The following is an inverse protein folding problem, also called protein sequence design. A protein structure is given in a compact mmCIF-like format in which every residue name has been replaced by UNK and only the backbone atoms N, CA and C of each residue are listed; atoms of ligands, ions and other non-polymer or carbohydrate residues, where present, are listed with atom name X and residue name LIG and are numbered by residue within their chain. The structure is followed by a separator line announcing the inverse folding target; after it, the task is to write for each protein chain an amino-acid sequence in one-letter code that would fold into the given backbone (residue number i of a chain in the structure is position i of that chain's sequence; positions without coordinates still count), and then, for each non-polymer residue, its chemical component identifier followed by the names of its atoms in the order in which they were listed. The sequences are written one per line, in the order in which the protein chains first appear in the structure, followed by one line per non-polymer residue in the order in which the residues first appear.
data_IF_465231988059
#
_entry.id   IF_465231988059
#
_cell.length_a   1.000
_cell.length_b   1.000
_cell.length_c   1.000
_cell.angle_alpha   90.00
_cell.angle_beta   90.00
_cell.angle_gamma   90.00
#
_symmetry.space_group_name_H-M   'P 1'
#
loop_
_entity.id
_entity.type
_entity.pdbx_description
1 polymer ?
#
# COMPACT_ATOMS: atom_id res chain seq x y z
N UNK A 1 -20.16 6.37 7.83
CA UNK A 1 -19.14 6.65 8.49
C UNK A 1 -18.32 6.54 6.92
N UNK A 2 -17.12 7.44 7.36
CA UNK A 2 -16.12 7.84 6.18
C UNK A 2 -14.98 6.80 5.85
N UNK A 3 -15.12 6.50 5.06
CA UNK A 3 -13.53 5.20 4.65
C UNK A 3 -12.60 6.15 3.28
N UNK A 4 -11.29 5.58 3.40
CA UNK A 4 -10.95 5.33 2.05
C UNK A 4 -10.71 3.92 1.51
N UNK A 5 -10.24 4.03 0.41
CA UNK A 5 -10.04 2.78 -0.30
C UNK A 5 -8.51 3.00 -1.74
N UNK A 6 -7.89 2.24 -1.22
CA UNK A 6 -6.45 2.94 -1.60
C UNK A 6 -6.15 1.63 -2.79
N UNK A 7 -6.16 1.75 -4.54
CA UNK A 7 -5.38 0.70 -5.35
C UNK A 7 -3.95 1.20 -5.19
N UNK A 8 -3.15 0.42 -5.41
CA UNK A 8 -1.40 0.56 -5.26
C UNK A 8 -1.10 -0.34 -6.81
N UNK A 9 -1.03 0.61 -7.69
CA UNK A 9 -0.24 0.10 -8.68
C UNK A 9 1.81 0.55 -8.62
N UNK A 10 1.94 -0.08 -9.79
CA UNK A 10 3.57 0.22 -9.80
C UNK A 10 3.66 1.58 -10.30
N UNK A 11 3.40 1.97 -11.45
CA UNK A 11 2.97 3.37 -11.74
C UNK A 11 2.19 4.49 -10.98
N UNK A 12 1.07 4.26 -10.39
CA UNK A 12 0.10 5.01 -9.24
C UNK A 12 -0.25 4.54 -8.52
N UNK A 13 -1.08 5.09 -7.62
CA UNK A 13 -1.77 5.60 -6.62
C UNK A 13 -3.58 5.86 -6.79
N UNK A 14 -3.96 5.10 -6.81
CA UNK A 14 -5.60 5.39 -6.95
C UNK A 14 -6.25 5.16 -5.91
N UNK A 15 -7.26 6.48 -5.48
CA UNK A 15 -7.71 6.44 -3.87
C UNK A 15 -9.63 6.67 -4.02
N UNK A 16 -10.01 6.18 -3.24
CA UNK A 16 -11.17 6.80 -3.34
C UNK A 16 -11.72 6.58 -1.85
N UNK A 17 -12.96 7.94 -1.25
CA UNK A 17 -13.51 8.07 -0.44
C UNK A 17 -14.48 7.64 -0.43
N UNK A 18 -15.32 6.77 0.77
CA UNK A 18 -16.85 6.03 0.64
C UNK A 18 -17.16 6.49 2.06
N UNK A 19 -18.45 7.00 1.74
CA UNK A 19 -19.36 7.12 2.81
C UNK A 19 -20.29 5.61 2.82
N UNK A 20 -19.99 4.72 3.64
CA UNK A 20 -20.75 3.68 3.89
C UNK A 20 -21.30 3.42 5.44
N UNK A 21 -22.25 2.13 5.25
CA UNK A 21 -22.68 1.91 6.72
C UNK A 21 -21.69 1.46 7.94
N UNK A 22 -21.82 1.69 8.60
CA UNK A 22 -21.23 0.97 10.01
C UNK A 22 -21.03 -0.52 10.32
N UNK A 23 -20.17 -1.54 9.99
CA UNK A 23 -20.17 -2.37 10.31
C UNK A 23 -19.73 -3.02 8.95
N UNK A 24 -19.51 -2.43 7.93
CA UNK A 24 -19.29 -2.99 6.22
C UNK A 24 -18.08 -3.38 6.92
N UNK A 25 -17.92 -4.58 6.22
CA UNK A 25 -16.29 -5.51 6.19
C UNK A 25 -15.86 -5.13 4.76
N UNK A 26 -14.34 -5.56 4.96
CA UNK A 26 -13.12 -5.19 4.05
C UNK A 26 -13.69 -5.20 2.52
N UNK A 27 -13.99 -6.31 2.36
CA UNK A 27 -14.50 -7.10 0.57
C UNK A 27 -15.88 -6.83 0.14
N UNK A 28 -16.47 -5.94 0.89
CA UNK A 28 -17.65 -5.24 0.54
C UNK A 28 -16.96 -3.54 0.00
N UNK A 29 -16.28 -2.79 0.84
CA UNK A 29 -15.96 -1.84 0.84
C UNK A 29 -14.63 -1.97 -0.54
N UNK A 30 -14.31 -3.38 -0.35
CA UNK A 30 -13.28 -2.99 -1.95
C UNK A 30 -14.35 -2.68 -3.28
N UNK A 31 -15.36 -3.88 -3.14
CA UNK A 31 -16.31 -4.27 -4.34
C UNK A 31 -16.90 -2.37 -4.46
N UNK A 32 -17.29 -1.96 -3.59
CA UNK A 32 -17.99 -0.96 -4.04
C UNK A 32 -17.28 0.43 -4.26
N UNK A 33 -16.34 0.34 -4.04
CA UNK A 33 -14.95 1.33 -4.27
C UNK A 33 -14.43 1.35 -5.96
N UNK A 34 -15.21 0.10 -6.79
CA UNK A 34 -15.08 -0.29 -7.92
C UNK A 34 -13.27 -0.24 -8.38
N UNK A 35 -12.69 0.19 -7.28
CA UNK A 35 -11.04 0.43 -7.74
C UNK A 35 -10.65 -1.23 -7.75
N UNK A 36 -11.73 -2.37 -7.56
CA UNK A 36 -11.21 -3.75 -8.01
C UNK A 36 -11.17 -4.33 -9.47
N UNK A 37 -11.69 -3.21 -10.60
CA UNK A 37 -11.61 -3.45 -11.83
C UNK A 37 -10.69 -3.50 -12.63
N UNK A 38 -10.20 -5.01 -12.37
CA UNK A 38 -8.56 -4.91 -13.35
C UNK A 38 -7.64 -5.26 -12.14
N UNK A 39 -7.62 -4.82 -11.16
CA UNK A 39 -6.94 -5.08 -10.35
C UNK A 39 -6.37 -6.12 -9.45
N UNK A 40 -4.52 -6.73 -9.80
CA UNK A 40 -4.59 -8.05 -9.57
C UNK A 40 -4.85 -7.99 -7.85
N UNK A 41 -5.61 -8.10 -7.00
CA UNK A 41 -5.33 -8.20 -5.90
C UNK A 41 -4.96 -9.63 -5.35
N UNK A 42 -4.08 -9.22 -4.29
CA UNK A 42 -3.51 -10.50 -3.77
C UNK A 42 -3.55 -10.40 -2.02
N UNK A 43 -4.09 -9.91 -1.81
CA UNK A 43 -5.02 -9.19 -0.14
C UNK A 43 -5.02 -7.94 0.28
N UNK A 44 -5.82 -8.08 0.99
CA UNK A 44 -6.16 -6.14 1.47
C UNK A 44 -5.41 -5.85 3.55
N UNK A 45 -5.20 -4.92 3.25
CA UNK A 45 -4.57 -4.32 4.99
C UNK A 45 -5.30 -2.85 5.04
N UNK A 46 -5.75 -2.72 6.52
CA UNK A 46 -5.77 -1.75 7.00
C UNK A 46 -4.45 -0.86 7.61
N UNK A 47 -4.32 0.50 7.10
CA UNK A 47 -3.04 0.95 7.56
C UNK A 47 -1.95 -0.04 7.79
N UNK A 48 -1.24 -0.56 6.77
CA UNK A 48 -0.10 -1.72 6.47
C UNK A 48 -0.46 -2.84 7.85
N UNK A 49 -1.52 -3.05 7.78
CA UNK A 49 -1.71 -4.52 8.86
C UNK A 49 -2.91 -5.23 7.74
N UNK A 50 -2.36 -6.55 7.84
CA UNK A 50 -2.97 -7.35 6.92
C UNK A 50 -4.94 -7.58 7.98
N UNK A 51 -5.81 -7.25 6.47
CA UNK A 51 -6.80 -7.67 6.74
C UNK A 51 -7.24 -8.79 5.79
N UNK A 52 -8.81 -9.08 6.40
CA UNK A 52 -9.32 -10.27 6.18
C UNK A 52 -10.44 -9.83 4.91
N UNK A 53 -11.07 -10.90 4.17
CA UNK A 53 -12.29 -10.09 3.32
C UNK A 53 -13.44 -9.71 4.74
N UNK A 54 -13.72 -9.87 5.94
CA UNK A 54 -14.45 -10.25 6.73
C UNK A 54 -14.32 -9.38 7.85
N UNK A 55 -13.15 -8.39 7.72
CA UNK A 55 -12.76 -7.50 8.49
C UNK A 55 -13.45 -6.38 8.55
N UNK A 56 -14.18 -6.03 9.80
CA UNK A 56 -14.81 -5.15 9.84
C UNK A 56 -14.57 -3.74 10.06
N UNK A 57 -14.19 -2.53 9.05
CA UNK A 57 -13.57 -1.45 9.18
C UNK A 57 -15.10 -0.35 10.09
N UNK A 58 -13.95 0.54 10.00
CA UNK A 58 -14.40 2.10 11.16
C UNK A 58 -14.06 3.01 10.55
N UNK A 59 -14.73 3.81 11.35
CA UNK A 59 -14.37 5.76 10.80
C UNK A 59 -13.19 6.25 10.32
N UNK A 60 -12.97 6.42 9.86
CA UNK A 60 -11.48 6.95 9.22
C UNK A 60 -10.28 5.61 8.73
N UNK A 61 -10.90 4.29 8.50
CA UNK A 61 -9.97 3.65 8.23
C UNK A 61 -9.89 3.69 6.78
N UNK A 62 -8.20 3.62 6.38
CA UNK A 62 -7.88 3.02 4.99
C UNK A 62 -7.41 2.09 4.97
N UNK A 63 -8.33 1.28 3.92
CA UNK A 63 -8.42 -0.21 3.48
C UNK A 63 -7.24 -0.14 2.17
N UNK A 64 -6.18 -0.84 1.95
CA UNK A 64 -5.41 -0.66 1.01
C UNK A 64 -5.55 -2.05 0.58
N UNK A 65 -5.47 -2.36 -1.40
CA UNK A 65 -5.54 -3.17 -2.11
C UNK A 65 -4.27 -3.59 -2.29
N UNK A 66 -4.07 -4.53 -2.38
CA UNK A 66 -2.34 -5.34 -2.21
C UNK A 66 -2.29 -6.29 -3.15
N UNK A 67 -1.10 -6.05 -4.18
CA UNK A 67 -0.47 -6.72 -5.69
C UNK A 67 0.52 -7.79 -4.64
N UNK A 68 0.83 -8.91 -5.46
CA UNK A 68 1.50 -10.00 -5.15
C UNK A 68 2.85 -9.11 -5.64
N UNK A 69 4.36 -9.28 -4.39
CA UNK A 69 5.20 -9.48 -4.51
C UNK A 69 5.95 -9.43 -6.42
N UNK A 70 6.63 -8.85 -6.99
CA UNK A 70 7.30 -9.29 -8.08
C UNK A 70 8.48 -9.86 -7.76
N UNK A 71 8.93 -9.35 -6.82
CA UNK A 71 10.85 -10.24 -6.53
C UNK A 71 10.29 -11.21 -4.85
N UNK A 72 11.24 -11.92 -4.94
CA UNK A 72 11.45 -12.82 -3.61
C UNK A 72 11.47 -11.83 -2.26
N UNK A 73 10.65 -12.20 -1.36
CA UNK A 73 11.17 -11.17 -0.17
C UNK A 73 12.59 -10.87 0.62
N UNK A 74 13.10 -11.65 0.61
CA UNK A 74 14.32 -12.00 1.18
C UNK A 74 15.66 -11.01 -0.23
N UNK A 75 15.42 -11.71 -1.53
CA UNK A 75 15.82 -10.75 -2.33
C UNK A 75 16.18 -9.49 -2.32
N UNK A 76 14.73 -8.82 -1.98
CA UNK A 76 14.33 -7.30 -2.10
C UNK A 76 15.03 -6.97 -0.92
N UNK A 77 14.67 -7.36 0.20
CA UNK A 77 15.56 -6.87 1.64
C UNK A 77 16.71 -6.63 1.22
N UNK A 78 17.91 -7.66 1.03
CA UNK A 78 19.13 -7.78 0.27
C UNK A 78 19.49 -6.61 -0.69
N UNK A 79 18.56 -6.61 -1.57
CA UNK A 79 18.98 -5.22 -2.53
C UNK A 79 18.92 -4.08 -1.36
N UNK A 80 17.65 -3.77 -0.79
CA UNK A 80 17.61 -2.73 0.08
C UNK A 80 18.47 -2.00 1.34
N UNK A 81 19.07 -3.54 1.86
CA UNK A 81 20.00 -2.97 2.77
C UNK A 81 21.76 -2.29 2.17
N UNK A 82 21.86 -3.36 0.88
CA UNK A 82 23.13 -2.51 0.23
C UNK A 82 22.62 -1.43 -0.61
N UNK A 83 21.50 -1.42 -0.67
CA UNK A 83 21.74 0.43 -1.50
C UNK A 83 21.52 1.52 -0.22
N UNK A 84 20.89 1.08 1.66
CA UNK A 84 21.06 1.93 2.37
C UNK A 84 22.38 1.92 2.73
N UNK A 85 23.44 0.62 2.60
CA UNK A 85 24.83 0.67 3.00
C UNK A 85 25.57 1.81 2.07
N UNK A 86 25.12 1.81 1.16
CA UNK A 86 26.09 2.38 0.12
C UNK A 86 25.91 3.67 -0.10
N UNK A 87 24.84 4.06 0.14
CA UNK A 87 24.24 5.86 0.80
C UNK A 87 24.95 6.24 1.70
N UNK A 88 25.19 5.06 3.03
CA UNK A 88 26.20 5.34 4.48
C UNK A 88 27.99 5.77 3.86
N UNK A 89 27.92 5.02 2.62
CA UNK A 89 29.69 4.67 2.07
C UNK A 89 29.79 6.23 1.55
N UNK A 90 29.11 7.21 1.13
CA UNK A 90 29.00 7.81 0.10
C UNK A 90 29.24 9.39 0.64
N UNK A 91 30.21 9.46 1.35
CA UNK A 91 30.18 11.14 1.85
C UNK A 91 30.26 11.98 0.84
N UNK A 92 30.15 13.28 1.05
CA UNK A 92 30.08 14.31 0.27
C UNK A 92 31.24 14.45 -0.38
N UNK A 93 31.10 14.21 -1.76
CA UNK A 93 32.40 15.36 -2.40
C UNK A 93 32.32 16.73 -2.36
N UNK A 94 32.47 17.48 -1.74
CA UNK A 94 32.51 18.94 -1.54
C UNK A 94 33.18 20.03 -3.01
N UNK A 95 31.75 20.02 -3.89
CA UNK A 95 32.83 21.16 -4.90
C UNK A 95 32.69 22.56 -4.65
N UNK A 96 34.03 22.94 -3.92
CA UNK A 96 34.31 24.07 -4.08
C UNK A 96 34.74 24.43 -5.41
N UNK A 97 33.89 26.00 -6.09
CA UNK A 97 34.21 26.44 -7.06
C UNK A 97 33.44 27.98 -7.60
N UNK A 98 33.44 28.77 -7.24
CA UNK A 98 34.86 29.65 -7.00
C UNK A 98 33.76 31.18 -6.70
#
# INVERSE_FOLDING_TARGET
MKIEVLAVWPECVESRELEVNPGICAAEAAAISGLLAGFPLAGMAVFGKRASDTTVLHEGDRLELLRALVADPKQSRRKRAEAAAQIKKKPAEIGQHQ
#
